data_IF_607727423209
#
_entry.id   IF_607727423209
#
_cell.length_a   1.000
_cell.length_b   1.000
_cell.length_c   1.000
_cell.angle_alpha   90.00
_cell.angle_beta   90.00
_cell.angle_gamma   90.00
#
_symmetry.space_group_name_H-M   'P 1'
#
loop_
_entity.id
_entity.type
_entity.pdbx_description
1 polymer ?
#
# COMPACT_ATOMS: atom_id res chain seq x y z
N UNK A 1 13.63 26.78 3.74
CA UNK A 1 13.62 25.20 4.12
C UNK A 1 12.97 24.20 2.63
N UNK A 2 13.88 23.78 1.80
CA UNK A 2 13.11 23.10 0.94
C UNK A 2 12.63 21.77 1.45
N UNK A 3 11.76 21.64 1.99
CA UNK A 3 10.72 21.02 2.27
C UNK A 3 10.04 19.70 1.53
N UNK A 4 11.46 18.80 0.68
CA UNK A 4 10.81 17.72 0.03
C UNK A 4 9.93 17.00 0.69
N UNK A 5 9.00 15.83 0.08
CA UNK A 5 8.42 15.27 0.71
C UNK A 5 9.32 13.84 0.90
N UNK A 6 9.33 13.16 1.69
CA UNK A 6 9.78 11.49 1.31
C UNK A 6 9.37 10.69 0.56
N UNK A 7 10.60 9.97 -0.11
CA UNK A 7 10.07 8.96 -0.90
C UNK A 7 9.95 7.46 0.15
N UNK A 8 8.75 6.96 -0.11
CA UNK A 8 8.75 5.80 0.64
C UNK A 8 9.11 4.07 -0.11
N UNK A 9 9.44 3.01 0.54
CA UNK A 9 9.70 1.95 -0.21
C UNK A 9 8.87 0.94 0.98
N UNK A 10 8.07 0.16 -0.10
CA UNK A 10 6.89 -0.52 0.74
C UNK A 10 7.60 -1.73 0.33
N UNK A 11 7.46 -2.97 0.87
CA UNK A 11 7.69 -4.21 0.93
C UNK A 11 6.62 -5.23 1.00
N UNK A 12 5.95 -5.62 -0.17
CA UNK A 12 4.96 -6.37 0.20
C UNK A 12 3.61 -5.93 -0.48
N UNK A 13 2.93 -6.74 -1.38
CA UNK A 13 1.21 -6.18 -1.86
C UNK A 13 0.71 -6.19 -1.97
N UNK A 14 0.49 -6.69 -0.08
CA UNK A 14 -0.74 -6.86 0.88
C UNK A 14 -1.98 -6.50 0.86
N UNK A 15 -3.09 -6.19 1.78
CA UNK A 15 -4.12 -5.11 1.11
C UNK A 15 -3.76 -3.96 2.58
N UNK A 16 -2.79 -4.28 3.45
CA UNK A 16 -2.22 -3.03 4.16
C UNK A 16 -1.24 -2.38 3.45
N UNK A 17 -0.47 -3.30 2.68
CA UNK A 17 0.55 -2.19 1.84
C UNK A 17 -0.15 -1.71 0.55
N UNK A 18 -1.04 -1.94 -0.48
CA UNK A 18 -1.86 -1.28 -0.81
C UNK A 18 -2.62 -0.22 -0.61
N UNK A 19 -3.07 -0.35 0.93
CA UNK A 19 -3.79 0.51 1.84
C UNK A 19 -2.79 1.64 1.71
N UNK A 20 -1.95 1.25 2.13
CA UNK A 20 -0.74 2.41 2.86
C UNK A 20 -0.50 3.19 1.05
N UNK A 21 -0.15 2.26 0.38
CA UNK A 21 -0.28 3.29 -1.16
C UNK A 21 -1.06 4.02 -1.54
N UNK A 22 -2.37 3.52 -1.46
CA UNK A 22 -3.04 4.67 -1.50
C UNK A 22 -3.58 5.55 -1.15
N UNK A 23 -2.67 5.72 0.38
CA UNK A 23 -2.92 7.20 1.30
C UNK A 23 -1.93 7.77 0.98
N UNK A 24 -0.87 7.38 0.81
CA UNK A 24 0.50 8.25 0.35
C UNK A 24 0.12 8.72 -1.00
N UNK A 25 -0.56 7.92 -2.04
CA UNK A 25 -1.04 8.13 -3.20
C UNK A 25 -1.76 9.71 -3.05
N UNK A 26 -2.82 9.72 -2.20
CA UNK A 26 -4.00 11.09 -2.34
C UNK A 26 -2.73 12.06 -1.20
N UNK A 27 -2.06 11.67 -0.85
CA UNK A 27 -1.38 12.81 0.13
C UNK A 27 -0.16 13.33 -0.75
N UNK A 28 -0.11 12.87 -2.18
CA UNK A 28 0.92 13.10 -3.49
C UNK A 28 2.71 13.49 -2.54
N UNK A 29 2.67 12.00 -1.75
CA UNK A 29 3.67 11.45 -1.80
C UNK A 29 4.34 10.66 -2.52
N UNK A 30 5.64 10.71 -2.60
CA UNK A 30 6.38 9.79 -3.87
C UNK A 30 6.43 8.59 -2.82
N UNK A 31 5.95 6.66 -3.64
CA UNK A 31 6.25 5.80 -3.06
C UNK A 31 6.18 4.52 -4.58
N UNK A 32 6.90 3.54 -3.60
CA UNK A 32 7.14 2.29 -4.72
C UNK A 32 6.70 1.14 -3.43
N UNK A 33 6.50 0.34 -4.58
CA UNK A 33 5.85 -1.09 -4.21
C UNK A 33 6.59 -2.17 -4.87
N UNK A 34 7.32 -3.70 -3.68
CA UNK A 34 7.61 -4.72 -4.48
C UNK A 34 6.76 -5.48 -3.93
N UNK A 35 6.57 -6.50 -4.75
CA UNK A 35 6.06 -7.90 -4.44
C UNK A 35 6.87 -8.95 -4.95
N UNK A 36 7.13 -9.69 -3.70
CA UNK A 36 7.81 -11.30 -4.47
C UNK A 36 7.32 -12.20 -5.51
N UNK A 37 5.80 -12.10 -5.34
CA UNK A 37 5.22 -12.79 -6.45
C UNK A 37 5.00 -12.09 -7.23
N UNK A 38 5.30 -12.85 -8.55
CA UNK A 38 5.73 -12.44 -9.78
C UNK A 38 3.66 -11.64 -10.33
N UNK A 39 2.71 -12.79 -9.99
CA UNK A 39 1.39 -11.82 -9.95
C UNK A 39 0.47 -12.28 -8.72
N UNK A 40 -0.33 -11.76 -8.66
CA UNK A 40 -1.84 -11.55 -7.68
C UNK A 40 -2.25 -12.88 -7.92
N UNK A 41 -2.16 -13.63 -6.73
CA UNK A 41 -2.89 -14.71 -7.14
C UNK A 41 -4.05 -14.96 -5.76
N UNK A 42 -5.46 -14.84 -6.39
CA UNK A 42 -6.33 -15.14 -4.88
C UNK A 42 -6.97 -15.93 -4.51
N UNK A 43 -6.52 -16.05 -3.17
CA UNK A 43 -6.19 -17.13 -1.98
C UNK A 43 -7.80 -17.83 -1.79
N UNK A 44 -9.00 -17.07 -2.06
CA UNK A 44 -10.08 -17.74 -2.70
C UNK A 44 -11.24 -17.82 -1.06
N UNK A 45 -10.39 -17.16 -0.07
CA UNK A 45 -11.31 -16.56 1.33
C UNK A 45 -12.18 -15.70 1.45
N UNK A 46 -12.96 -15.24 1.96
CA UNK A 46 -13.54 -14.22 2.62
C UNK A 46 -13.02 -13.59 3.40
N UNK A 47 -12.83 -12.17 3.35
CA UNK A 47 -12.31 -10.92 4.32
C UNK A 47 -13.89 -10.17 4.56
N UNK A 48 -13.90 -9.90 5.68
CA UNK A 48 -14.87 -9.06 6.46
C UNK A 48 -13.82 -7.69 6.67
N UNK A 49 -14.39 -6.17 6.22
CA UNK A 49 -14.32 -5.13 6.78
C UNK A 49 -15.56 -4.33 7.73
N UNK A 50 -15.35 -4.07 8.67
CA UNK A 50 -15.89 -3.66 9.24
C UNK A 50 -16.31 -1.58 9.78
N UNK A 51 -16.69 -0.90 10.03
CA UNK A 51 -16.44 0.23 10.53
C UNK A 51 -15.03 0.05 11.78
N UNK A 52 -14.72 1.46 11.38
CA UNK A 52 -13.72 1.06 13.02
C UNK A 52 -14.35 1.81 13.76
N UNK A 53 -13.83 1.41 15.31
CA UNK A 53 -14.84 1.94 16.45
C UNK A 53 -14.09 3.21 16.73
#
# INVERSE_FOLDING_TARGET
MSSTKPKVLIVGAGIGDLTLGAILEKANIQYEIFEKASALKPLGSAIAIGPLA
#
